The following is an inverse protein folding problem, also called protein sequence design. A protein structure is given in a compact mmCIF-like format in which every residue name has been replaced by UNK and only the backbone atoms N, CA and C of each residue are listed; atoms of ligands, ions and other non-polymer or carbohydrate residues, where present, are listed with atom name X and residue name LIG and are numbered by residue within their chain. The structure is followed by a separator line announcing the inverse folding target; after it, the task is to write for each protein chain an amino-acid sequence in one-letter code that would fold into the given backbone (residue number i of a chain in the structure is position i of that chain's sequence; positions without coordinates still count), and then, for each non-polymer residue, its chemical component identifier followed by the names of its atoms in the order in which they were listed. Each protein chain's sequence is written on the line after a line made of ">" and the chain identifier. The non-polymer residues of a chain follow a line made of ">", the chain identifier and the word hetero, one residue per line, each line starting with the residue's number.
data_IF_808752622695
#
_entry.id   IF_808752622695
#
_cell.length_a   1.000
_cell.length_b   1.000
_cell.length_c   1.000
_cell.angle_alpha   90.00
_cell.angle_beta   90.00
_cell.angle_gamma   90.00
#
_symmetry.space_group_name_H-M   'P 1'
#
loop_
_entity.id
_entity.type
_entity.pdbx_description
1 polymer ?
#
# COMPACT_ATOMS: atom_id res chain seq x y z
N UNK A 1 -22.43 14.19 -4.58
CA UNK A 1 -22.72 14.94 -5.52
C UNK A 1 -21.34 16.01 -4.60
N UNK A 2 -20.64 16.58 -6.22
CA UNK A 2 -19.18 17.71 -5.77
C UNK A 2 -19.74 19.09 -5.29
N UNK A 3 -19.44 19.93 -4.77
CA UNK A 3 -19.77 20.82 -3.96
C UNK A 3 -18.99 21.67 -4.56
N UNK A 4 -18.77 23.20 -4.86
CA UNK A 4 -17.41 23.81 -5.24
C UNK A 4 -17.97 25.07 -4.30
N UNK A 5 -17.00 25.40 -3.44
CA UNK A 5 -17.17 26.43 -2.74
C UNK A 5 -17.44 28.08 -3.52
N UNK A 6 -17.54 28.97 -2.79
CA UNK A 6 -17.46 30.27 -3.21
C UNK A 6 -15.82 30.46 -3.61
N UNK A 7 -15.77 31.29 -4.50
CA UNK A 7 -14.44 31.40 -5.33
C UNK A 7 -13.90 32.58 -4.22
N UNK A 8 -12.99 32.33 -4.13
CA UNK A 8 -12.06 33.36 -3.24
C UNK A 8 -10.69 34.03 -4.70
N UNK A 9 -10.91 35.23 -4.61
CA UNK A 9 -10.09 35.80 -5.40
C UNK A 9 -8.91 36.64 -4.33
N UNK A 10 -7.73 35.96 -4.45
CA UNK A 10 -6.34 36.18 -3.76
C UNK A 10 -5.64 37.64 -4.22
N UNK A 11 -4.89 38.08 -3.32
CA UNK A 11 -4.47 39.43 -3.72
C UNK A 11 -3.50 39.51 -4.77
N UNK A 12 -3.20 38.39 -5.38
CA UNK A 12 -2.15 38.29 -6.59
C UNK A 12 -2.84 37.81 -7.59
N UNK A 13 -4.37 38.38 -8.41
CA UNK A 13 -5.03 37.59 -9.23
C UNK A 13 -5.36 36.45 -9.43
N UNK A 14 -4.99 35.40 -8.14
CA UNK A 14 -5.32 33.92 -8.46
C UNK A 14 -6.94 34.11 -7.61
N UNK A 15 -7.70 33.45 -8.68
CA UNK A 15 -8.83 32.57 -8.39
C UNK A 15 -8.97 30.95 -7.36
N UNK A 16 -9.27 30.85 -6.29
CA UNK A 16 -9.46 29.49 -5.02
C UNK A 16 -10.49 29.04 -5.79
N UNK A 17 -11.23 28.17 -6.00
CA UNK A 17 -12.46 27.43 -5.78
C UNK A 17 -12.22 26.16 -5.17
N UNK A 18 -12.42 25.88 -4.32
CA UNK A 18 -12.76 25.17 -3.19
C UNK A 18 -13.86 23.94 -3.32
N UNK A 19 -13.31 22.22 -3.60
CA UNK A 19 -14.09 21.42 -3.75
C UNK A 19 -14.52 20.34 -2.63
N UNK A 20 -15.47 20.22 -2.33
CA UNK A 20 -15.76 19.06 -1.18
C UNK A 20 -17.06 18.06 -1.98
N UNK A 21 -17.32 17.15 -1.43
CA UNK A 21 -18.04 16.07 -1.33
C UNK A 21 -19.06 16.09 -0.61
N UNK A 22 -20.25 16.12 -0.94
CA UNK A 22 -21.62 15.92 0.12
C UNK A 22 -21.09 14.49 0.76
N UNK A 23 -21.26 14.69 2.28
CA UNK A 23 -21.34 13.22 3.21
C UNK A 23 -22.21 12.32 2.71
N UNK A 24 -22.09 11.50 3.13
CA UNK A 24 -23.57 10.63 2.90
C UNK A 24 -24.28 9.82 4.66
N UNK A 25 -25.29 10.06 4.35
CA UNK A 25 -26.00 10.21 5.51
C UNK A 25 -26.13 11.09 6.62
N UNK A 26 -25.13 10.84 8.05
CA UNK A 26 -24.49 11.83 8.69
C UNK A 26 -23.34 12.12 8.91
N UNK A 27 -22.56 11.72 7.99
CA UNK A 27 -21.62 11.89 7.67
C UNK A 27 -21.05 13.50 7.01
N UNK A 28 -19.95 14.41 7.85
CA UNK A 28 -19.64 15.76 7.47
C UNK A 28 -19.11 16.01 6.11
N UNK A 29 -19.35 16.72 5.32
CA UNK A 29 -18.34 16.90 3.72
C UNK A 29 -17.37 16.55 4.64
N UNK A 30 -16.82 16.30 3.14
CA UNK A 30 -15.55 15.69 2.59
C UNK A 30 -14.96 16.83 1.98
N UNK A 31 -13.93 17.77 2.32
CA UNK A 31 -12.73 18.70 1.14
C UNK A 31 -12.12 17.03 0.44
N UNK A 32 -12.31 17.77 -1.20
CA UNK A 32 -11.60 16.88 -1.92
C UNK A 32 -10.26 17.41 -2.22
N UNK A 33 -10.11 18.64 -2.56
CA UNK A 33 -9.17 19.70 -3.37
C UNK A 33 -9.51 20.89 -3.57
N UNK A 34 -8.88 21.74 -3.89
CA UNK A 34 -8.65 22.92 -4.73
C UNK A 34 -8.59 23.26 -5.79
N UNK A 35 -9.24 24.03 -6.88
CA UNK A 35 -8.73 24.67 -8.17
C UNK A 35 -8.17 25.75 -8.09
N UNK A 36 -6.81 25.75 -8.39
CA UNK A 36 -5.91 27.64 -8.49
C UNK A 36 -5.95 27.71 -9.89
N UNK A 37 -6.63 28.96 -9.93
CA UNK A 37 -6.84 29.47 -11.77
C UNK A 37 -6.24 30.66 -11.79
N UNK A 38 -4.92 30.96 -12.48
CA UNK A 38 -4.27 32.28 -12.21
C UNK A 38 -4.30 32.45 -13.80
N UNK A 39 -3.36 33.24 -14.45
CA UNK A 39 -3.14 33.54 -15.42
C UNK A 39 -2.36 32.73 -16.46
N UNK A 40 -1.57 32.11 -15.63
CA UNK A 40 -0.56 30.85 -16.16
C UNK A 40 -1.58 29.34 -16.24
N UNK A 41 -2.65 29.51 -15.99
CA UNK A 41 -3.60 28.26 -16.16
C UNK A 41 -4.56 27.98 -14.96
N UNK A 42 -4.76 26.78 -15.50
CA UNK A 42 -5.13 26.29 -14.14
C UNK A 42 -4.88 24.72 -13.48
N UNK A 43 -4.71 25.07 -12.04
CA UNK A 43 -3.90 23.93 -10.80
C UNK A 43 -4.92 23.08 -10.42
N UNK A 44 -4.67 22.14 -10.40
CA UNK A 44 -5.66 21.10 -9.23
C UNK A 44 -4.66 20.97 -8.42
N UNK A 45 -5.24 21.01 -6.60
CA UNK A 45 -4.75 20.39 -5.65
C UNK A 45 -5.65 19.63 -4.75
N UNK A 46 -5.32 18.24 -4.88
CA UNK A 46 -5.89 17.59 -3.81
C UNK A 46 -5.78 17.70 -2.29
N UNK A 47 -6.80 17.38 -1.35
CA UNK A 47 -6.77 17.63 -0.19
C UNK A 47 -6.88 15.98 0.27
N UNK A 48 -5.72 15.46 0.21
CA UNK A 48 -4.99 13.79 0.54
C UNK A 48 -4.31 13.98 1.97
N UNK A 49 -4.80 13.02 2.38
CA UNK A 49 -3.84 13.12 3.75
C UNK A 49 -2.62 11.38 3.15
N UNK A 50 -1.44 12.67 2.70
CA UNK A 50 -0.40 11.51 1.99
C UNK A 50 0.35 10.68 3.27
N UNK A 51 0.30 10.98 4.63
CA UNK A 51 0.93 10.23 5.80
C UNK A 51 -0.07 9.21 5.82
N UNK A 52 -1.52 9.35 5.78
CA UNK A 52 -2.29 8.05 6.32
C UNK A 52 -1.84 7.45 5.13
N UNK A 53 -2.08 7.40 3.76
CA UNK A 53 -1.51 6.51 2.76
C UNK A 53 -0.29 5.70 3.26
N UNK A 54 0.39 6.27 3.33
CA UNK A 54 2.22 6.14 3.52
C UNK A 54 1.80 5.22 4.93
N UNK A 55 1.09 5.19 6.18
CA UNK A 55 0.98 4.48 7.37
C UNK A 55 0.15 3.16 6.83
N UNK A 56 -0.80 3.18 6.03
CA UNK A 56 -1.86 2.14 5.57
C UNK A 56 -0.69 1.26 4.51
N UNK A 57 0.21 1.50 4.13
CA UNK A 57 0.97 0.77 2.73
C UNK A 57 2.21 0.25 3.65
N UNK A 58 2.60 1.08 5.45
CA UNK A 58 3.43 0.37 5.86
C UNK A 58 3.13 -0.78 6.86
N UNK A 59 1.49 -0.14 7.12
CA UNK A 59 1.04 -1.23 7.84
C UNK A 59 0.96 -3.08 7.41
N UNK A 60 0.36 -2.37 6.15
CA UNK A 60 0.05 -3.88 5.02
C UNK A 60 1.22 -4.22 4.93
N UNK A 61 2.40 -3.67 4.52
CA UNK A 61 3.88 -4.30 4.12
C UNK A 61 4.33 -4.81 5.66
N UNK A 62 4.08 -4.07 6.82
CA UNK A 62 4.34 -5.13 7.58
C UNK A 62 3.69 -6.32 8.23
N UNK A 63 2.46 -6.74 7.83
CA UNK A 63 1.52 -7.82 8.01
C UNK A 63 1.99 -8.53 7.16
N UNK A 64 2.24 -8.73 5.71
CA UNK A 64 2.41 -9.41 4.62
C UNK A 64 3.97 -9.73 5.22
N UNK A 65 4.98 -9.18 5.36
CA UNK A 65 6.74 -9.27 6.61
C UNK A 65 5.76 -10.15 7.47
N UNK A 66 5.28 -10.03 8.23
CA UNK A 66 5.17 -10.84 9.70
C UNK A 66 4.56 -12.34 9.39
N UNK A 67 3.07 -12.54 8.15
CA UNK A 67 2.62 -13.65 8.01
C UNK A 67 3.71 -14.57 7.40
N UNK A 68 4.52 -14.16 6.28
CA UNK A 68 5.95 -14.44 5.34
C UNK A 68 6.39 -15.27 6.54
N UNK A 69 7.14 -14.57 7.24
CA UNK A 69 8.15 -14.79 8.31
C UNK A 69 7.88 -15.75 9.16
N UNK A 70 6.31 -16.10 9.69
CA UNK A 70 5.83 -17.11 10.38
C UNK A 70 5.35 -18.15 8.99
N UNK A 71 5.23 -17.99 8.38
CA UNK A 71 5.19 -19.29 7.36
C UNK A 71 6.82 -20.03 7.36
N UNK A 72 7.46 -18.98 6.99
CA UNK A 72 8.77 -19.71 7.04
C UNK A 72 9.17 -20.58 8.49
N UNK A 73 8.95 -19.97 9.69
CA UNK A 73 9.08 -20.80 10.72
C UNK A 73 8.16 -21.71 10.89
N UNK A 74 6.78 -21.92 10.60
CA UNK A 74 6.38 -23.26 10.73
C UNK A 74 6.13 -24.10 9.78
N UNK A 75 6.25 -23.60 8.16
CA UNK A 75 7.07 -24.80 7.40
C UNK A 75 7.97 -24.38 6.64
N UNK A 76 9.29 -24.30 7.64
CA UNK A 76 10.65 -24.29 6.46
C UNK A 76 10.65 -24.46 5.40
N UNK A 77 10.99 -23.36 4.27
CA UNK A 77 11.25 -23.94 2.91
C UNK A 77 11.84 -25.17 2.57
N UNK A 78 12.68 -25.38 3.34
CA UNK A 78 14.06 -26.66 3.26
C UNK A 78 12.92 -27.75 3.54
N UNK A 79 13.40 -29.33 2.83
CA UNK A 79 13.36 -30.44 2.97
C UNK A 79 13.39 -30.72 4.31
N UNK A 80 11.75 -31.74 4.70
CA UNK A 80 12.36 -31.47 5.89
C UNK A 80 13.09 -33.16 6.42
N UNK A 81 14.22 -32.57 7.43
CA UNK A 81 15.44 -33.50 7.57
C UNK A 81 15.12 -33.89 8.62
N UNK A 82 14.12 -35.09 7.87
CA UNK A 82 13.79 -36.37 9.19
C UNK A 82 14.28 -37.63 9.01
N UNK A 83 15.06 -38.09 9.82
CA UNK A 83 16.05 -39.27 10.07
C UNK A 83 15.91 -39.93 8.75
N UNK A 84 14.86 -40.42 8.26
CA UNK A 84 14.21 -41.58 7.55
C UNK A 84 14.73 -40.99 5.95
N UNK A 85 14.45 -39.61 5.90
CA UNK A 85 15.02 -39.35 4.60
C UNK A 85 16.53 -39.13 4.29
N UNK A 86 16.86 -38.55 5.43
CA UNK A 86 18.90 -38.57 5.44
C UNK A 86 18.85 -40.56 4.95
N UNK A 87 18.58 -41.21 5.49
CA UNK A 87 19.21 -42.57 5.60
C UNK A 87 18.55 -43.21 3.81
N UNK A 88 17.56 -42.52 3.23
CA UNK A 88 16.76 -42.92 1.79
C UNK A 88 18.06 -41.93 1.01
N UNK A 89 18.08 -40.94 1.55
CA UNK A 89 19.50 -40.06 0.54
C UNK A 89 20.51 -40.66 0.16
N UNK A 90 21.19 -40.75 1.60
CA UNK A 90 22.55 -41.89 2.01
C UNK A 90 22.53 -43.19 1.34
N UNK A 91 21.27 -43.98 1.04
CA UNK A 91 21.51 -44.97 0.34
C UNK A 91 21.25 -44.83 -1.03
N UNK A 92 20.74 -43.74 -1.49
CA UNK A 92 20.79 -43.86 -3.09
C UNK A 92 22.13 -42.84 -3.55
N UNK A 93 23.28 -41.77 -2.71
CA UNK A 93 23.91 -41.57 -3.07
C UNK A 93 25.23 -42.96 -2.92
N UNK A 94 25.21 -43.65 -1.54
CA UNK A 94 25.84 -45.17 -1.90
C UNK A 94 25.43 -45.73 -3.29
N UNK A 95 24.76 -46.38 -3.17
CA UNK A 95 23.94 -47.10 -4.65
C UNK A 95 24.61 -46.32 -6.24
N UNK A 96 24.65 -45.29 -5.99
CA UNK A 96 25.60 -44.12 -6.97
C UNK A 96 26.64 -44.43 -7.03
N UNK A 97 27.54 -44.18 -6.17
CA UNK A 97 29.00 -44.59 -6.31
C UNK A 97 29.30 -46.14 -6.14
N UNK A 98 28.98 -46.96 -6.18
CA UNK A 98 28.64 -48.17 -6.19
C UNK A 98 28.59 -48.62 -7.78
N UNK A 99 27.94 -48.09 -9.09
CA UNK A 99 27.66 -47.89 -9.80
C UNK A 99 28.72 -47.37 -10.86
N UNK A 100 28.91 -46.21 -10.45
CA UNK A 100 30.73 -45.81 -11.04
C UNK A 100 31.83 -46.49 -10.90
#
# INVERSE_FOLDING_TARGET
>A
MLVFGEPYEASNGTVIVTVSRKGWGRRPECPIGIYTISTEGTTWTPAVDTSRHALIGVCTGFVAALIGTLAVLRRPPWPDMTERVMTVLGEARSAERRQR
#
